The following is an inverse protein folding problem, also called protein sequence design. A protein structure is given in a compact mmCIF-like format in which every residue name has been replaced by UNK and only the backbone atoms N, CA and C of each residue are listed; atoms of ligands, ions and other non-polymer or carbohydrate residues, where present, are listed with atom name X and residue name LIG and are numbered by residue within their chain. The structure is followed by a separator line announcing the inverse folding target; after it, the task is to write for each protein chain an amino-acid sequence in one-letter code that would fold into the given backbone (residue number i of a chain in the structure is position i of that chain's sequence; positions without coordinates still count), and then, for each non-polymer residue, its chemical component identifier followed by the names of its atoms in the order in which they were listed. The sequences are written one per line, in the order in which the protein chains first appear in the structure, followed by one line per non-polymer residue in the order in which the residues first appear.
data_IF_278036665206
#
_entry.id   IF_278036665206
#
_cell.length_a   1.000
_cell.length_b   1.000
_cell.length_c   1.000
_cell.angle_alpha   90.00
_cell.angle_beta   90.00
_cell.angle_gamma   90.00
#
_symmetry.space_group_name_H-M   'P 1'
#
loop_
_entity.id
_entity.type
_entity.pdbx_description
1 polymer ?
#
# COMPACT_ATOMS: atom_id res chain seq x y z
N UNK A 1 -6.62 -5.26 27.10
CA UNK A 1 -5.96 -4.58 25.86
C UNK A 1 -4.31 -4.81 25.79
N UNK A 2 -3.55 -3.92 26.98
CA UNK A 2 -1.70 -3.86 26.60
C UNK A 2 -1.13 -4.97 26.52
N UNK A 3 -1.68 -6.25 26.74
CA UNK A 3 -1.18 -7.84 26.93
C UNK A 3 -1.27 -8.40 25.49
N UNK A 4 -2.57 -8.17 24.89
CA UNK A 4 -3.06 -8.94 23.51
C UNK A 4 -2.68 -8.50 22.55
N UNK A 5 -2.32 -6.82 22.54
CA UNK A 5 -1.04 -6.23 21.60
C UNK A 5 -0.20 -6.33 21.43
N UNK A 6 1.02 -6.74 22.68
CA UNK A 6 2.09 -7.20 22.39
C UNK A 6 2.04 -9.13 21.91
N UNK A 7 0.93 -10.07 22.51
CA UNK A 7 0.93 -11.01 22.00
C UNK A 7 0.72 -10.83 20.19
N UNK A 8 -0.35 -10.40 19.89
CA UNK A 8 -0.11 -10.44 18.53
C UNK A 8 0.78 -9.75 17.97
N UNK A 9 1.52 -9.02 18.23
CA UNK A 9 2.82 -8.68 17.42
C UNK A 9 3.59 -9.89 17.46
N UNK A 10 4.13 -10.27 18.71
CA UNK A 10 5.14 -11.84 18.56
C UNK A 10 4.32 -12.46 18.02
N UNK A 11 3.21 -12.78 17.65
CA UNK A 11 2.46 -13.93 17.06
C UNK A 11 2.58 -13.96 15.83
N UNK A 12 2.54 -12.52 15.00
CA UNK A 12 2.96 -11.79 14.01
C UNK A 12 4.95 -11.90 13.28
N UNK A 13 5.45 -11.52 14.08
CA UNK A 13 7.11 -11.28 14.22
C UNK A 13 7.04 -13.28 14.32
N UNK A 14 6.87 -13.83 14.96
CA UNK A 14 6.81 -15.23 14.77
C UNK A 14 6.51 -16.13 13.09
N UNK A 15 5.35 -15.44 12.81
CA UNK A 15 4.73 -16.30 11.75
C UNK A 15 5.52 -15.64 10.31
N UNK A 16 6.23 -14.36 10.52
CA UNK A 16 6.66 -14.12 9.04
C UNK A 16 8.43 -14.56 9.31
N UNK A 17 8.88 -15.03 10.46
CA UNK A 17 10.12 -15.66 10.69
C UNK A 17 9.91 -17.48 10.04
N UNK A 18 8.66 -17.59 10.27
CA UNK A 18 8.53 -18.93 9.45
C UNK A 18 8.46 -19.12 8.11
N UNK A 19 8.03 -17.67 7.55
CA UNK A 19 7.55 -17.59 6.06
C UNK A 19 9.04 -17.22 5.81
N UNK A 20 9.84 -16.67 5.90
CA UNK A 20 11.58 -15.91 5.62
C UNK A 20 12.22 -17.75 5.33
N UNK A 21 11.91 -18.45 6.59
CA UNK A 21 12.44 -20.20 6.74
C UNK A 21 11.87 -20.55 5.40
N UNK A 22 10.75 -21.06 4.76
CA UNK A 22 10.16 -21.90 4.37
C UNK A 22 10.63 -21.24 2.66
N UNK A 23 10.63 -19.79 2.47
CA UNK A 23 11.57 -19.27 1.29
C UNK A 23 12.47 -19.18 0.88
N UNK A 24 13.65 -19.57 1.89
CA UNK A 24 14.96 -20.03 2.41
C UNK A 24 15.00 -21.55 1.57
N UNK A 25 14.69 -21.70 2.68
CA UNK A 25 14.62 -23.55 2.32
C UNK A 25 14.39 -24.19 1.40
N UNK A 26 13.20 -23.74 0.82
CA UNK A 26 12.17 -23.92 -0.82
C UNK A 26 10.78 -25.16 0.79
N UNK A 27 11.50 -26.08 0.94
CA UNK A 27 10.58 -27.04 2.00
C UNK A 27 11.29 -26.99 3.33
N UNK A 28 10.40 -27.49 4.17
CA UNK A 28 10.81 -27.69 5.69
C UNK A 28 9.18 -28.83 6.39
N UNK A 29 9.98 -28.90 7.53
CA UNK A 29 8.79 -30.01 8.26
C UNK A 29 8.68 -28.93 9.45
N UNK A 30 7.72 -28.73 10.80
CA UNK A 30 7.56 -28.53 11.32
C UNK A 30 8.44 -28.23 12.77
N UNK A 31 9.11 -29.51 12.29
CA UNK A 31 10.72 -29.99 13.19
C UNK A 31 11.71 -28.99 13.14
N UNK A 32 11.91 -29.28 11.91
CA UNK A 32 13.21 -28.58 11.15
C UNK A 32 13.02 -26.64 11.15
N UNK A 33 12.11 -26.19 11.39
CA UNK A 33 11.36 -25.08 11.90
C UNK A 33 11.58 -24.28 12.83
N UNK A 34 11.09 -25.48 14.13
CA UNK A 34 11.25 -25.18 15.21
C UNK A 34 12.85 -25.38 16.07
N UNK A 35 13.63 -26.29 15.89
CA UNK A 35 14.58 -25.64 15.79
C UNK A 35 15.50 -24.79 15.28
N UNK A 36 15.26 -24.26 14.24
CA UNK A 36 15.87 -22.74 13.43
C UNK A 36 15.50 -21.73 14.34
N UNK A 37 14.05 -21.82 14.95
CA UNK A 37 13.52 -20.73 15.02
C UNK A 37 13.77 -20.81 16.94
N UNK A 38 14.31 -21.66 17.50
CA UNK A 38 14.10 -21.90 18.88
C UNK A 38 12.89 -22.16 19.56
N UNK A 39 11.68 -22.62 18.87
CA UNK A 39 10.79 -22.93 19.04
C UNK A 39 10.25 -23.53 19.01
N UNK A 40 8.94 -23.75 20.28
CA UNK A 40 8.69 -25.22 20.67
C UNK A 40 7.66 -25.82 19.25
N UNK A 41 7.66 -27.32 18.77
CA UNK A 41 7.17 -27.84 17.29
C UNK A 41 5.75 -27.59 17.38
N UNK A 42 4.84 -27.43 18.30
CA UNK A 42 3.81 -27.38 18.71
C UNK A 42 3.41 -25.93 18.39
N UNK A 43 3.89 -24.82 18.65
CA UNK A 43 4.07 -23.50 18.68
C UNK A 43 3.95 -23.06 16.99
N UNK A 44 5.32 -23.88 16.11
CA UNK A 44 5.09 -23.78 14.71
C UNK A 44 4.03 -24.40 13.98
N UNK A 45 3.49 -25.59 14.30
CA UNK A 45 2.47 -26.56 13.97
C UNK A 45 0.95 -25.16 14.12
N UNK A 46 1.03 -24.46 14.92
CA UNK A 46 -0.19 -23.26 15.30
C UNK A 46 0.41 -22.31 14.12
N UNK A 47 1.03 -21.82 13.87
CA UNK A 47 0.92 -21.42 12.72
C UNK A 47 1.17 -21.51 11.21
N UNK A 48 1.92 -22.63 11.16
CA UNK A 48 1.71 -23.56 10.14
C UNK A 48 -0.03 -23.59 9.74
N UNK A 49 -0.95 -24.18 10.62
CA UNK A 49 -1.81 -24.20 10.26
C UNK A 49 -2.68 -22.77 10.31
N UNK A 50 -2.33 -21.99 10.77
CA UNK A 50 -2.81 -20.32 10.34
C UNK A 50 -2.51 -20.11 8.94
N UNK A 51 -1.35 -20.57 8.45
CA UNK A 51 -0.85 -20.24 7.02
C UNK A 51 -1.76 -20.75 6.00
N UNK A 52 -2.07 -22.23 6.69
CA UNK A 52 -2.82 -22.95 5.83
C UNK A 52 -4.24 -22.43 5.04
N UNK A 53 -4.62 -22.08 6.35
CA UNK A 53 -6.15 -22.04 6.26
C UNK A 53 -5.92 -20.24 5.14
N UNK A 54 -4.88 -19.63 5.47
CA UNK A 54 -4.75 -18.44 4.87
C UNK A 54 -4.68 -18.94 3.31
N UNK A 55 -3.82 -19.97 2.93
CA UNK A 55 -3.65 -20.38 1.87
C UNK A 55 -1.87 -19.77 1.31
N UNK A 56 -1.57 -19.55 2.27
CA UNK A 56 0.08 -18.77 2.22
C UNK A 56 1.20 -19.82 2.30
N UNK A 57 0.55 -20.63 2.87
CA UNK A 57 1.57 -22.36 2.92
C UNK A 57 0.81 -23.28 2.38
N UNK A 58 1.37 -24.64 1.59
CA UNK A 58 0.76 -25.88 1.16
C UNK A 58 1.86 -26.89 1.44
N UNK A 59 1.23 -28.19 1.58
CA UNK A 59 1.90 -29.60 2.18
C UNK A 59 2.42 -30.34 0.72
N UNK A 60 3.85 -30.01 0.99
CA UNK A 60 4.62 -30.73 -0.34
C UNK A 60 4.32 -31.76 -0.92
N UNK A 61 3.97 -32.25 -1.87
CA UNK A 61 4.03 -33.80 -1.98
C UNK A 61 5.08 -34.46 -1.76
N UNK A 62 4.93 -35.77 -1.32
CA UNK A 62 5.87 -36.75 -0.38
C UNK A 62 7.44 -36.83 -1.50
N UNK A 63 8.69 -36.38 -0.97
CA UNK A 63 9.65 -36.23 -1.64
C UNK A 63 9.88 -37.40 -2.11
N UNK A 64 10.00 -38.06 -2.98
CA UNK A 64 10.07 -40.17 -3.13
C UNK A 64 11.91 -40.12 -2.79
N UNK A 65 12.47 -39.42 -1.87
CA UNK A 65 13.70 -39.71 -1.65
C UNK A 65 14.15 -39.58 -0.58
N UNK A 66 13.23 -39.66 0.00
CA UNK A 66 13.25 -39.85 1.87
C UNK A 66 12.80 -40.72 2.78
N UNK A 67 14.12 -41.94 3.02
CA UNK A 67 14.15 -43.25 3.06
C UNK A 67 12.84 -44.18 4.38
N UNK A 68 12.95 -45.58 4.01
CA UNK A 68 12.26 -46.09 4.72
C UNK A 68 12.59 -46.37 6.54
N UNK A 69 11.59 -44.95 7.16
CA UNK A 69 11.87 -45.34 8.80
C UNK A 69 10.33 -46.28 8.87
N UNK A 70 10.46 -46.20 10.43
CA UNK A 70 9.53 -46.76 10.87
C UNK A 70 8.23 -45.54 11.10
N UNK A 71 7.25 -45.27 10.79
CA UNK A 71 6.15 -44.05 11.31
C UNK A 71 5.81 -43.12 9.94
N UNK A 72 4.59 -42.79 9.90
CA UNK A 72 4.23 -41.69 8.68
C UNK A 72 4.83 -41.00 8.43
N UNK A 73 5.75 -40.59 7.30
CA UNK A 73 6.38 -39.31 6.84
C UNK A 73 5.96 -38.11 7.49
N UNK A 74 7.02 -36.89 8.28
CA UNK A 74 6.68 -35.96 8.47
C UNK A 74 5.89 -34.68 7.23
N UNK A 75 4.70 -34.08 7.31
CA UNK A 75 4.60 -33.05 6.80
C UNK A 75 5.59 -32.05 6.44
N UNK A 76 5.96 -31.93 5.49
CA UNK A 76 6.64 -31.06 4.51
C UNK A 76 5.90 -29.73 4.36
N UNK A 77 6.41 -28.46 4.19
CA UNK A 77 5.30 -27.57 4.18
C UNK A 77 6.79 -26.77 3.41
N UNK A 78 5.73 -25.76 2.27
CA UNK A 78 6.18 -25.04 1.21
C UNK A 78 5.43 -24.01 1.20
N UNK A 79 5.73 -22.37 0.45
CA UNK A 79 5.05 -21.31 0.82
C UNK A 79 4.72 -21.45 -0.83
N UNK A 80 3.37 -21.33 -0.86
CA UNK A 80 2.37 -20.63 -2.17
C UNK A 80 2.87 -19.29 -2.52
N UNK A 81 2.44 -19.29 -3.99
CA UNK A 81 2.54 -17.95 -4.56
C UNK A 81 2.26 -16.59 -3.92
N UNK A 82 0.85 -17.29 -3.13
CA UNK A 82 0.36 -15.73 -2.04
C UNK A 82 1.38 -16.09 -0.76
N UNK A 83 1.57 -17.00 -0.28
CA UNK A 83 2.92 -16.74 0.93
C UNK A 83 4.22 -16.16 0.34
N UNK A 84 4.58 -16.11 -0.56
CA UNK A 84 5.34 -15.28 -0.86
C UNK A 84 5.24 -14.14 -1.05
N UNK A 85 3.80 -13.82 -1.76
CA UNK A 85 3.79 -12.32 -1.56
C UNK A 85 3.76 -11.47 -0.29
N UNK A 86 3.38 -12.09 0.72
CA UNK A 86 3.84 -12.02 2.19
C UNK A 86 4.72 -11.31 2.69
N UNK A 87 5.98 -11.97 1.85
CA UNK A 87 7.46 -11.39 2.67
C UNK A 87 7.12 -9.89 1.72
N UNK A 88 7.54 -8.32 2.42
CA UNK A 88 7.57 -7.57 2.09
C UNK A 88 8.61 -7.71 0.18
N UNK A 89 7.57 -7.03 -0.53
CA UNK A 89 8.24 -7.21 -2.19
C UNK A 89 9.20 -5.83 -2.12
N UNK A 90 10.38 -5.95 -3.22
CA UNK A 90 11.06 -4.52 -3.10
C UNK A 90 10.90 -4.08 -3.90
N UNK A 91 9.34 -3.90 -4.05
CA UNK A 91 8.33 -2.96 -5.54
C UNK A 91 8.94 -1.86 -5.15
N UNK A 92 9.14 -1.03 -4.29
CA UNK A 92 9.25 0.37 -3.68
C UNK A 92 10.50 0.70 -3.85
N UNK A 93 11.66 -0.22 -3.69
CA UNK A 93 13.09 -0.07 -3.81
C UNK A 93 13.06 0.12 -5.78
N UNK A 94 12.70 -1.18 -6.37
CA UNK A 94 12.69 -1.01 -7.62
C UNK A 94 11.76 -0.26 -8.58
N UNK A 95 10.83 0.61 -7.76
CA UNK A 95 9.82 1.88 -8.23
C UNK A 95 10.78 3.24 -8.37
N UNK A 96 11.27 3.13 -7.63
CA UNK A 96 12.71 4.28 -6.86
C UNK A 96 13.86 4.64 -7.63
N UNK A 97 14.43 3.28 -8.28
CA UNK A 97 15.20 3.14 -9.20
C UNK A 97 14.67 3.28 -10.63
N UNK A 98 13.57 3.05 -10.82
CA UNK A 98 13.02 2.84 -12.10
C UNK A 98 12.82 4.56 -11.94
N UNK A 99 12.33 5.22 -10.94
CA UNK A 99 12.12 6.62 -10.97
C UNK A 99 13.34 7.62 -11.42
N UNK A 100 14.40 7.37 -10.65
CA UNK A 100 15.71 7.88 -10.80
C UNK A 100 16.37 7.47 -12.44
N UNK A 101 16.00 6.09 -13.09
CA UNK A 101 16.67 6.22 -14.23
C UNK A 101 15.81 7.03 -15.06
N UNK A 102 14.56 6.79 -14.93
CA UNK A 102 13.35 8.03 -15.36
C UNK A 102 13.89 9.60 -15.40
N UNK A 103 14.25 9.63 -14.13
CA UNK A 103 15.16 11.37 -14.53
C UNK A 103 16.77 11.69 -15.08
N UNK A 104 17.42 10.51 -14.74
CA UNK A 104 18.45 10.80 -15.60
C UNK A 104 18.29 11.18 -17.31
N UNK A 105 17.40 9.63 -17.17
CA UNK A 105 17.20 9.80 -19.00
C UNK A 105 16.71 11.04 -19.23
N UNK A 106 15.29 11.29 -18.78
CA UNK A 106 14.47 12.43 -19.27
C UNK A 106 14.27 13.36 -18.69
N UNK A 107 15.40 13.77 -16.85
CA UNK A 107 15.07 14.70 -16.67
C UNK A 107 13.63 14.89 -15.61
N UNK A 108 13.77 16.33 -14.91
CA UNK A 108 12.88 16.61 -14.26
C UNK A 108 11.50 16.50 -14.39
N UNK A 109 11.02 16.35 -15.64
CA UNK A 109 9.99 16.67 -16.42
C UNK A 109 9.51 15.22 -17.01
N UNK A 110 10.49 14.54 -16.92
CA UNK A 110 9.65 12.90 -17.50
C UNK A 110 9.00 12.87 -16.42
N UNK A 111 9.81 12.96 -14.79
CA UNK A 111 9.27 12.55 -13.58
C UNK A 111 8.04 12.97 -13.25
N UNK A 112 7.75 14.57 -13.76
CA UNK A 112 6.46 15.01 -13.45
C UNK A 112 5.68 14.80 -14.59
N UNK A 113 5.40 14.55 -16.06
CA UNK A 113 4.76 13.63 -16.54
C UNK A 113 4.39 12.90 -16.23
N UNK A 114 5.35 11.88 -15.43
CA UNK A 114 4.94 10.51 -15.31
C UNK A 114 4.24 10.77 -14.02
N UNK A 115 4.24 11.51 -13.12
CA UNK A 115 2.99 11.48 -11.83
C UNK A 115 2.44 12.19 -12.25
N UNK A 116 2.19 13.34 -13.52
CA UNK A 116 0.46 13.44 -13.72
C UNK A 116 0.21 12.42 -14.38
N UNK A 117 0.43 11.37 -15.23
CA UNK A 117 -0.72 10.43 -16.00
C UNK A 117 -0.59 9.82 -14.53
N UNK A 118 0.08 9.29 -13.74
CA UNK A 118 -0.52 8.55 -12.60
C UNK A 118 -1.55 9.11 -11.29
N UNK A 119 -1.40 10.54 -11.48
CA UNK A 119 -2.62 10.61 -10.63
C UNK A 119 -4.09 10.69 -11.56
N UNK A 120 -3.68 11.30 -12.30
CA UNK A 120 -5.12 10.91 -13.73
C UNK A 120 -5.39 9.63 -13.82
N UNK A 121 -4.99 8.63 -13.63
CA UNK A 121 -5.23 7.26 -13.87
C UNK A 121 -6.05 7.21 -12.24
N UNK A 122 -5.20 7.35 -11.05
CA UNK A 122 -5.89 7.14 -9.56
C UNK A 122 -7.27 7.80 -9.77
N UNK A 123 -7.37 9.18 -10.14
CA UNK A 123 -8.74 9.91 -9.99
C UNK A 123 -9.85 9.39 -10.82
N UNK A 124 -8.77 9.13 -11.82
CA UNK A 124 -10.32 8.85 -13.13
C UNK A 124 -10.66 9.97 -13.27
N UNK A 125 -12.20 9.91 -14.63
CA UNK A 125 -12.66 10.87 -14.92
C UNK A 125 -13.41 11.89 -14.48
N UNK A 126 -12.85 12.03 -13.03
CA UNK A 126 -14.25 13.00 -12.60
C UNK A 126 -14.27 14.76 -12.85
N UNK A 127 -15.19 15.32 -13.05
CA UNK A 127 -14.79 16.55 -13.88
C UNK A 127 -15.98 17.26 -13.10
N UNK A 128 -15.60 18.38 -12.90
CA UNK A 128 -16.08 19.73 -11.95
C UNK A 128 -17.60 20.17 -12.32
N UNK A 129 -18.31 19.54 -13.69
CA UNK A 129 -19.94 20.01 -14.17
C UNK A 129 -20.42 18.77 -13.82
N UNK A 130 -20.15 17.79 -12.56
CA UNK A 130 -20.44 16.46 -12.78
C UNK A 130 -21.25 16.28 -11.45
N UNK A 131 -20.48 17.01 -10.45
CA UNK A 131 -20.86 17.46 -9.05
C UNK A 131 -21.32 18.87 -8.37
N UNK A 132 -22.54 19.00 -8.48
CA UNK A 132 -22.96 20.63 -7.90
C UNK A 132 -23.06 20.49 -6.48
N UNK A 133 -22.18 19.49 -5.81
CA UNK A 133 -22.11 19.62 -4.10
C UNK A 133 -20.51 19.39 -3.98
N UNK A 134 -19.49 20.36 -3.77
CA UNK A 134 -18.16 19.70 -3.43
C UNK A 134 -18.24 18.39 -2.34
N UNK A 135 -19.12 18.03 -1.52
CA UNK A 135 -18.81 17.14 -0.74
C UNK A 135 -18.84 15.71 -1.29
N UNK A 136 -19.81 15.99 -2.37
CA UNK A 136 -20.07 14.58 -3.30
C UNK A 136 -18.80 14.55 -4.73
N UNK A 137 -18.50 15.44 -5.07
CA UNK A 137 -16.97 15.52 -5.64
C UNK A 137 -15.52 14.71 -4.95
N UNK A 138 -15.76 15.23 -3.42
CA UNK A 138 -14.73 14.99 -2.58
C UNK A 138 -15.09 13.40 -2.35
N UNK A 139 -16.28 13.04 -2.03
CA UNK A 139 -16.51 11.59 -1.91
C UNK A 139 -15.90 10.60 -3.31
N UNK A 140 -16.30 10.82 -4.36
CA UNK A 140 -16.34 10.00 -5.21
C UNK A 140 -14.61 10.03 -5.94
N UNK A 141 -13.88 11.03 -5.35
CA UNK A 141 -12.61 11.37 -5.29
C UNK A 141 -12.29 10.32 -4.46
N UNK A 142 -12.24 9.95 -3.14
CA UNK A 142 -12.11 8.90 -2.32
C UNK A 142 -12.20 7.86 -2.67
N UNK A 143 -13.46 7.74 -3.26
CA UNK A 143 -13.80 6.22 -3.57
C UNK A 143 -12.85 5.79 -4.51
N UNK A 144 -12.65 6.81 -5.72
CA UNK A 144 -11.54 6.66 -7.05
C UNK A 144 -10.17 6.21 -6.38
N UNK A 145 -9.62 6.66 -5.23
CA UNK A 145 -8.35 6.67 -4.56
C UNK A 145 -8.34 5.01 -4.40
N UNK A 146 -9.37 4.94 -3.71
CA UNK A 146 -9.62 3.66 -3.05
C UNK A 146 -9.62 2.54 -3.84
N UNK A 147 -10.31 2.74 -4.83
CA UNK A 147 -10.34 1.66 -6.03
C UNK A 147 -8.43 1.21 -6.30
N UNK A 148 -8.16 2.70 -6.71
CA UNK A 148 -6.67 2.55 -7.21
C UNK A 148 -5.56 1.93 -6.21
N UNK A 149 -6.16 1.63 -5.01
CA UNK A 149 -5.14 0.89 -3.55
C UNK A 149 -4.95 1.80 -2.63
N UNK A 150 -5.83 3.08 -2.25
CA UNK A 150 -5.43 4.18 -1.21
C UNK A 150 -6.66 3.24 -0.35
N UNK A 151 -6.12 3.84 0.95
CA UNK A 151 -7.48 3.49 1.75
C UNK A 151 -7.76 5.14 1.80
N UNK A 152 -8.87 5.16 1.55
CA UNK A 152 -9.52 6.62 1.73
C UNK A 152 -10.56 6.89 1.57
N UNK A 153 -10.68 7.88 2.31
CA UNK A 153 -12.59 8.68 3.04
C UNK A 153 -12.87 9.93 2.87
N UNK A 154 -13.99 10.51 2.57
CA UNK A 154 -14.01 12.45 2.94
C UNK A 154 -15.00 12.19 3.67
N UNK A 155 -15.55 13.55 4.89
CA UNK A 155 -15.73 13.79 5.53
C UNK A 155 -15.75 15.12 5.51
N UNK A 156 -17.11 16.24 6.08
CA UNK A 156 -17.41 16.96 6.41
C UNK A 156 -16.54 17.35 7.45
N UNK A 157 -16.23 18.58 7.54
CA UNK A 157 -15.55 19.60 8.53
C UNK A 157 -15.34 20.83 8.51
N UNK A 158 -16.35 21.36 9.32
CA UNK A 158 -16.44 23.21 9.67
C UNK A 158 -17.03 23.72 8.76
N UNK A 159 -16.13 24.16 7.55
CA UNK A 159 -16.63 25.25 6.57
C UNK A 159 -16.07 24.39 4.90
N UNK A 160 -15.58 22.73 5.19
CA UNK A 160 -15.23 22.20 4.19
C UNK A 160 -15.49 21.11 4.06
N UNK A 161 -14.94 20.01 3.18
CA UNK A 161 -14.27 18.62 3.59
C UNK A 161 -13.13 18.47 3.04
N UNK A 162 -12.97 17.12 4.35
CA UNK A 162 -11.64 16.54 3.87
C UNK A 162 -11.74 15.15 3.56
N UNK A 163 -10.92 15.08 2.09
CA UNK A 163 -10.39 13.78 1.99
C UNK A 163 -9.38 13.36 2.58
N UNK A 164 -9.07 12.07 3.40
CA UNK A 164 -8.31 11.51 3.78
C UNK A 164 -7.71 10.45 3.50
N UNK A 165 -6.72 9.69 3.53
CA UNK A 165 -5.59 8.73 2.75
C UNK A 165 -4.92 8.24 4.23
N UNK A 166 -5.78 7.02 4.68
CA UNK A 166 -5.06 6.59 5.62
C UNK A 166 -3.86 5.55 5.21
N UNK A 167 -3.72 5.05 4.16
CA UNK A 167 -2.91 4.04 3.54
C UNK A 167 -2.60 4.56 2.08
N UNK A 168 -1.30 4.81 1.72
CA UNK A 168 -0.69 5.37 0.42
C UNK A 168 -0.02 4.55 -0.01
N UNK A 169 -0.36 3.72 -1.10
CA UNK A 169 0.57 2.60 -1.65
C UNK A 169 1.71 3.24 -2.85
N UNK A 170 2.03 3.89 -2.57
CA UNK A 170 3.69 4.52 -2.84
C UNK A 170 4.15 5.84 -2.28
N UNK A 171 3.31 5.64 -0.55
CA UNK A 171 4.04 6.62 -0.02
C UNK A 171 5.62 6.48 -0.11
N UNK A 172 6.60 5.57 0.38
CA UNK A 172 7.99 5.41 0.70
C UNK A 172 8.91 5.90 -1.02
N UNK A 173 7.87 5.93 -1.86
CA UNK A 173 8.58 5.77 -3.70
C UNK A 173 8.38 8.09 -3.00
N UNK A 174 7.31 8.27 -3.15
CA UNK A 174 7.10 9.99 -3.02
C UNK A 174 8.04 10.57 -1.79
N UNK A 175 8.11 9.87 -0.79
CA UNK A 175 9.32 10.85 0.21
C UNK A 175 10.58 10.97 -0.82
N UNK A 176 10.85 10.49 -1.73
CA UNK A 176 12.09 10.82 -2.81
C UNK A 176 11.68 11.08 -3.81
N UNK A 177 10.54 10.96 -4.18
CA UNK A 177 9.87 11.82 -5.40
C UNK A 177 8.42 12.74 -5.34
N UNK A 178 8.91 13.76 -4.28
CA UNK A 178 7.78 14.76 -3.79
C UNK A 178 6.57 14.74 -5.35
N UNK A 179 7.10 15.18 -6.41
CA UNK A 179 6.43 15.13 -7.45
C UNK A 179 4.88 14.55 -7.98
N UNK A 180 4.56 13.06 -7.52
CA UNK A 180 3.98 11.69 -7.28
C UNK A 180 2.39 12.51 -5.98
N UNK A 181 2.94 13.58 -5.21
CA UNK A 181 1.97 14.29 -4.08
C UNK A 181 1.87 15.36 -5.23
N UNK A 182 2.48 16.04 -5.57
CA UNK A 182 2.14 17.36 -5.97
C UNK A 182 1.21 17.34 -6.98
N UNK A 183 1.65 16.16 -7.94
CA UNK A 183 0.47 15.82 -9.05
C UNK A 183 -0.81 15.45 -8.59
N UNK A 184 -1.12 14.44 -7.81
CA UNK A 184 -2.35 14.32 -6.85
C UNK A 184 -2.90 15.34 -7.00
N UNK A 185 -2.35 16.26 -5.54
CA UNK A 185 -2.86 17.62 -5.53
C UNK A 185 -3.63 18.51 -6.49
N UNK A 186 -2.66 18.72 -7.68
CA UNK A 186 -3.34 19.07 -8.84
C UNK A 186 -4.24 18.20 -9.65
N UNK A 187 -4.64 17.00 -9.44
CA UNK A 187 -5.71 16.21 -10.45
C UNK A 187 -6.85 15.83 -9.20
N UNK A 188 -6.62 16.00 -7.89
CA UNK A 188 -7.94 16.58 -7.49
C UNK A 188 -8.10 18.03 -7.43
N UNK A 189 -7.53 18.91 -7.28
CA UNK A 189 -7.73 20.39 -7.56
C UNK A 189 -8.84 20.69 -9.24
N UNK A 190 -7.81 19.73 -10.06
CA UNK A 190 -8.95 20.24 -11.51
C UNK A 190 -9.85 18.98 -11.36
N UNK A 191 -10.16 17.88 -11.45
CA UNK A 191 -11.15 17.15 -10.88
C UNK A 191 -12.45 18.12 -10.22
N UNK A 192 -12.69 18.72 -9.01
CA UNK A 192 -13.24 19.30 -8.44
C UNK A 192 -13.69 20.61 -8.96
N UNK A 193 -12.49 21.28 -8.98
CA UNK A 193 -12.55 23.12 -10.30
C UNK A 193 -12.75 23.97 -9.48
N UNK A 194 -11.58 23.88 -7.58
CA UNK A 194 -11.40 24.79 -7.00
C UNK A 194 -10.00 24.55 -6.73
N UNK A 195 -9.74 25.18 -5.30
CA UNK A 195 -8.28 25.45 -4.89
C UNK A 195 -8.38 24.01 -4.08
N UNK A 196 -7.27 23.47 -3.42
CA UNK A 196 -7.35 22.50 -2.67
C UNK A 196 -6.38 22.35 -2.08
N UNK A 197 -6.07 22.18 0.09
CA UNK A 197 -4.99 22.48 0.48
C UNK A 197 -4.76 20.78 1.22
N UNK A 198 -3.52 20.62 0.69
CA UNK A 198 -2.77 19.89 2.31
C UNK A 198 -2.35 20.03 2.58
N UNK A 199 -2.76 19.54 3.87
CA UNK A 199 -2.46 19.47 5.33
C UNK A 199 -1.60 18.47 5.73
N UNK A 200 -1.24 17.15 5.80
CA UNK A 200 -0.50 16.41 6.26
C UNK A 200 -0.24 15.18 4.95
N UNK A 201 0.83 14.60 4.97
CA UNK A 201 1.24 13.68 3.80
C UNK A 201 1.98 12.65 4.80
N UNK A 202 1.58 11.05 4.42
CA UNK A 202 2.10 10.25 4.51
C UNK A 202 3.95 10.13 4.50
N UNK A 203 4.12 10.22 3.19
CA UNK A 203 5.42 10.71 2.69
C UNK A 203 6.55 11.23 3.46
N UNK A 204 5.90 12.23 4.39
CA UNK A 204 6.53 13.52 5.09
C UNK A 204 6.74 12.80 6.46
N UNK A 205 5.89 11.45 6.82
CA UNK A 205 6.07 10.90 8.20
C UNK A 205 4.83 10.86 8.50
N UNK A 206 3.61 11.96 8.32
CA UNK A 206 2.51 11.61 8.91
C UNK A 206 1.60 10.44 8.71
N UNK A 207 0.56 10.12 9.78
CA UNK A 207 -0.34 9.27 10.14
C UNK A 207 -1.52 8.84 8.84
N UNK A 208 -1.55 10.07 8.34
CA UNK A 208 -2.74 9.71 6.97
C UNK A 208 -1.97 11.13 6.08
N UNK A 209 -2.51 11.36 4.65
CA UNK A 209 -2.59 12.56 3.64
C UNK A 209 -4.17 12.67 4.23
N UNK A 210 -3.75 14.61 4.50
CA UNK A 210 -5.12 15.13 4.40
C UNK A 210 -5.25 15.96 3.86
N UNK A 211 -6.05 16.08 2.38
CA UNK A 211 -6.56 17.65 1.14
C UNK A 211 -7.72 17.85 2.01
N UNK A 212 -7.55 19.34 2.08
CA UNK A 212 -8.94 19.92 2.78
C UNK A 212 -9.47 20.64 1.50
N UNK A 213 -10.48 20.81 1.15
CA UNK A 213 -11.69 20.96 0.04
C UNK A 213 -12.07 22.46 0.68
N UNK A 214 -12.54 23.73 0.10
CA UNK A 214 -13.64 24.51 0.62
C UNK A 214 -14.81 24.20 0.08
N UNK A 215 -16.02 24.13 0.64
CA UNK A 215 -17.38 24.58 0.25
C UNK A 215 -17.82 25.45 -0.31
N UNK A 216 -16.96 26.48 0.10
CA UNK A 216 -17.46 27.48 -0.77
C UNK A 216 -16.50 27.87 -1.87
N UNK A 217 -16.62 27.61 -3.12
CA UNK A 217 -16.48 27.95 -4.46
C UNK A 217 -15.14 29.15 -4.35
N UNK A 218 -14.13 29.41 -4.00
CA UNK A 218 -13.77 30.58 -4.36
C UNK A 218 -13.42 30.92 -5.80
N UNK A 219 -14.01 31.46 -7.03
CA UNK A 219 -13.96 32.11 -8.27
C UNK A 219 -12.65 33.24 -8.20
N UNK A 220 -11.60 32.23 -8.62
CA UNK A 220 -10.52 33.36 -8.85
C UNK A 220 -11.19 34.43 -10.21
N UNK A 221 -11.38 35.32 -9.63
CA UNK A 221 -11.30 36.37 -11.30
C UNK A 221 -9.98 37.02 -11.61
N UNK A 222 -9.99 36.22 -13.02
CA UNK A 222 -8.71 36.42 -13.47
C UNK A 222 -8.69 37.98 -14.12
N UNK A 223 -7.75 38.61 -13.74
CA UNK A 223 -7.46 40.68 -13.93
C UNK A 223 -8.24 40.30 -15.56
N UNK A 224 -8.55 41.08 -16.02
CA UNK A 224 -8.65 41.27 -17.61
C UNK A 224 -7.60 42.06 -17.98
N UNK A 225 -7.05 41.14 -19.10
CA UNK A 225 -5.61 41.25 -19.96
C UNK A 225 -6.08 42.33 -20.84
N UNK A 226 -5.65 43.56 -20.54
CA UNK A 226 -5.75 44.61 -21.30
C UNK A 226 -4.94 44.46 -22.50
N UNK A 227 -5.86 44.19 -23.60
CA UNK A 227 -5.19 44.50 -24.93
C UNK A 227 -4.52 45.45 -24.84
N UNK A 228 -3.24 46.04 -25.25
CA UNK A 228 -2.37 47.06 -26.02
C UNK A 228 -1.93 46.97 -26.92
#
# INVERSE_FOLDING_TARGET
MKNEQHEAQRDGDTRDAVVGLLMNRGQATAADIGEALGITTTAVRRHLDNLLEAGDVTVAPPSGLGGRGRGRPAKEFLLTPSGRRRLGQGYDALAVDALRALREVGGEEAVRTFARRRAEQAIGTISPTESADPADGARRIAASLSDAGFSADAREVGNGVQICQHHCPVSEVAAEFPELCEAEISAIEQALGTHVQRLATIANGDRACTTHVPLERVVREQPAKELR
#
